data_IF_407580040058
#
_entry.id   IF_407580040058
#
_cell.length_a   1.000
_cell.length_b   1.000
_cell.length_c   1.000
_cell.angle_alpha   90.00
_cell.angle_beta   90.00
_cell.angle_gamma   90.00
#
_symmetry.space_group_name_H-M   'P 1'
#
loop_
_entity.id
_entity.type
_entity.pdbx_description
1 polymer ?
#
# COMPACT_ATOMS: atom_id res chain seq x y z
N UNK A 1 6.81 -50.56 -35.04
CA UNK A 1 6.58 -48.56 -35.27
C UNK A 1 4.72 -48.23 -34.92
N UNK A 2 5.41 -47.64 -33.71
CA UNK A 2 3.30 -46.77 -33.43
C UNK A 2 3.10 -45.92 -34.83
N UNK A 3 1.64 -46.13 -35.25
CA UNK A 3 1.32 -45.87 -36.36
C UNK A 3 0.70 -43.97 -35.88
N UNK A 4 1.05 -43.61 -36.96
CA UNK A 4 1.34 -42.03 -36.83
C UNK A 4 -0.36 -41.20 -36.69
N UNK A 5 -1.38 -42.33 -36.94
CA UNK A 5 -2.52 -41.57 -36.15
C UNK A 5 -2.80 -42.09 -34.79
N UNK A 6 -2.26 -42.77 -34.17
CA UNK A 6 -2.08 -43.31 -32.33
C UNK A 6 -1.15 -42.11 -31.80
N UNK A 7 -0.24 -41.72 -32.52
CA UNK A 7 0.51 -40.44 -31.75
C UNK A 7 -0.48 -38.93 -31.97
N UNK A 8 -0.55 -38.80 -32.84
CA UNK A 8 -1.81 -37.85 -33.30
C UNK A 8 -2.77 -37.70 -32.50
N UNK A 9 -3.81 -39.06 -32.31
CA UNK A 9 -4.82 -38.92 -31.12
C UNK A 9 -4.42 -38.31 -29.74
N UNK A 10 -2.95 -39.15 -29.05
CA UNK A 10 -2.47 -38.88 -27.99
C UNK A 10 -2.20 -37.35 -27.65
N UNK A 11 -1.75 -36.94 -28.99
CA UNK A 11 -1.48 -35.54 -28.49
C UNK A 11 -2.49 -34.46 -28.26
N UNK A 12 -3.35 -35.01 -29.49
CA UNK A 12 -4.95 -34.10 -29.22
C UNK A 12 -5.70 -34.18 -27.75
N UNK A 13 -5.42 -35.50 -27.23
CA UNK A 13 -6.28 -35.71 -25.47
C UNK A 13 -5.46 -34.94 -24.67
N UNK A 14 -4.03 -35.09 -24.75
CA UNK A 14 -3.24 -34.64 -23.64
C UNK A 14 -3.23 -32.83 -24.13
N UNK A 15 -3.76 -32.36 -25.00
CA UNK A 15 -3.62 -31.31 -25.73
C UNK A 15 -4.91 -30.88 -24.86
N UNK A 16 -5.79 -31.18 -24.95
CA UNK A 16 -6.96 -30.58 -24.40
C UNK A 16 -7.42 -30.68 -22.65
N UNK A 17 -6.91 -32.34 -22.11
CA UNK A 17 -6.82 -31.81 -20.53
C UNK A 17 -5.86 -30.78 -20.20
N UNK A 18 -4.96 -30.35 -20.74
CA UNK A 18 -4.01 -29.32 -20.93
C UNK A 18 -5.08 -27.93 -20.75
N UNK A 19 -6.03 -27.67 -21.84
CA UNK A 19 -6.54 -26.96 -21.75
C UNK A 19 -7.67 -26.57 -20.53
N UNK A 20 -8.30 -27.89 -20.19
CA UNK A 20 -9.18 -27.63 -19.04
C UNK A 20 -8.64 -27.89 -18.02
N UNK A 21 -8.00 -27.92 -17.61
CA UNK A 21 -6.75 -27.69 -16.25
C UNK A 21 -6.57 -26.24 -16.35
N UNK A 22 -6.08 -25.54 -17.36
CA UNK A 22 -5.34 -24.10 -17.58
C UNK A 22 -6.30 -23.24 -17.06
N UNK A 23 -7.79 -23.08 -18.04
CA UNK A 23 -9.12 -22.98 -17.26
C UNK A 23 -9.71 -23.35 -15.83
N UNK A 24 -9.63 -24.10 -15.51
CA UNK A 24 -10.02 -24.51 -14.33
C UNK A 24 -8.72 -23.73 -13.39
N UNK A 25 -7.45 -23.49 -13.59
CA UNK A 25 -6.75 -22.68 -12.69
C UNK A 25 -6.94 -21.54 -12.85
N UNK A 26 -7.37 -20.44 -13.83
CA UNK A 26 -7.82 -19.25 -14.11
C UNK A 26 -9.20 -19.08 -13.60
N UNK A 27 -9.70 -20.03 -13.29
CA UNK A 27 -11.04 -19.72 -12.42
C UNK A 27 -10.85 -19.46 -10.49
N UNK A 28 -10.40 -20.50 -10.38
CA UNK A 28 -9.52 -20.78 -8.61
C UNK A 28 -8.70 -20.18 -8.04
N UNK A 29 -7.88 -19.39 -9.56
CA UNK A 29 -6.94 -18.02 -8.99
C UNK A 29 -7.26 -17.10 -8.18
N UNK A 30 -8.18 -16.37 -7.94
CA UNK A 30 -8.30 -14.93 -7.38
C UNK A 30 -8.54 -15.46 -5.98
N UNK A 31 -9.79 -16.77 -6.02
CA UNK A 31 -10.11 -17.07 -4.96
C UNK A 31 -8.87 -17.17 -3.86
N UNK A 32 -7.91 -18.35 -4.46
CA UNK A 32 -6.51 -18.79 -3.76
C UNK A 32 -5.75 -17.81 -3.45
N UNK A 33 -5.54 -16.62 -4.64
CA UNK A 33 -4.83 -15.34 -4.49
C UNK A 33 -5.50 -14.96 -2.94
N UNK A 34 -7.01 -14.20 -3.36
CA UNK A 34 -7.50 -13.41 -1.83
C UNK A 34 -7.20 -14.07 -0.85
N UNK A 35 -7.34 -15.46 -0.52
CA UNK A 35 -7.37 -16.28 0.71
C UNK A 35 -5.67 -16.12 1.40
N UNK A 36 -4.88 -15.87 0.59
CA UNK A 36 -3.52 -15.41 0.69
C UNK A 36 -3.19 -14.36 1.15
N UNK A 37 -3.92 -13.41 0.73
CA UNK A 37 -3.56 -11.86 0.78
C UNK A 37 -4.42 -11.83 2.04
N UNK A 38 -6.03 -12.33 2.36
CA UNK A 38 -6.33 -11.51 3.70
C UNK A 38 -5.70 -12.57 4.70
N UNK A 39 -4.68 -13.86 4.88
CA UNK A 39 -4.55 -14.29 6.04
C UNK A 39 -2.89 -13.24 6.00
N UNK A 40 -2.48 -12.35 5.05
CA UNK A 40 -1.25 -11.78 5.26
C UNK A 40 -1.72 -10.89 5.93
N UNK A 41 -2.71 -10.06 5.38
CA UNK A 41 -3.46 -8.88 5.82
C UNK A 41 -4.51 -8.86 7.31
N UNK A 42 -4.33 -9.68 7.63
CA UNK A 42 -5.26 -9.98 9.11
C UNK A 42 -4.93 -9.51 10.00
N UNK A 43 -4.68 -8.79 11.29
CA UNK A 43 -3.91 -8.27 12.03
C UNK A 43 -3.47 -9.16 13.42
N UNK A 44 -3.23 -10.51 12.85
CA UNK A 44 -2.81 -11.82 13.61
C UNK A 44 -1.37 -11.57 13.93
N UNK A 45 -0.85 -11.57 15.13
CA UNK A 45 0.66 -11.62 15.84
C UNK A 45 1.69 -12.25 14.97
N UNK A 46 1.38 -13.35 13.75
CA UNK A 46 2.02 -14.12 12.89
C UNK A 46 2.23 -13.05 11.93
N UNK A 47 1.34 -12.34 11.22
CA UNK A 47 1.35 -11.55 10.07
C UNK A 47 2.04 -10.43 9.83
N UNK A 48 3.05 -10.03 8.55
CA UNK A 48 3.91 -9.45 8.00
C UNK A 48 3.12 -7.47 8.22
N UNK A 49 1.58 -7.76 8.48
CA UNK A 49 1.15 -6.17 8.67
C UNK A 49 0.81 -6.17 9.72
N UNK A 50 1.03 -7.01 10.99
CA UNK A 50 0.66 -6.32 12.29
C UNK A 50 2.19 -6.01 12.78
N UNK A 51 3.47 -6.80 12.51
CA UNK A 51 4.71 -5.93 12.28
C UNK A 51 4.99 -4.45 11.90
N UNK A 52 4.85 -4.41 11.16
CA UNK A 52 4.92 -2.85 10.20
C UNK A 52 3.65 -2.01 10.83
N UNK A 53 2.59 -2.57 11.31
CA UNK A 53 1.47 -1.56 11.88
C UNK A 53 2.19 -1.54 13.19
N UNK A 54 2.90 -2.29 14.20
CA UNK A 54 3.35 -2.24 16.01
C UNK A 54 4.67 -1.01 15.46
N UNK A 55 5.49 -1.35 14.95
CA UNK A 55 6.81 -0.46 14.78
C UNK A 55 6.65 -0.29 13.10
N UNK A 56 6.44 1.17 12.32
CA UNK A 56 6.41 1.80 10.65
C UNK A 56 8.15 1.62 10.60
N UNK A 57 8.79 0.87 10.12
CA UNK A 57 10.29 1.01 9.64
C UNK A 57 10.63 1.86 9.05
N UNK A 58 9.68 2.82 8.46
CA UNK A 58 10.04 3.77 7.46
C UNK A 58 10.04 4.93 8.44
N UNK A 59 11.40 6.07 8.18
CA UNK A 59 11.46 7.04 9.00
C UNK A 59 10.56 8.04 8.57
N UNK A 60 9.39 8.59 9.23
CA UNK A 60 8.53 9.68 8.59
C UNK A 60 9.35 11.40 8.52
N UNK A 61 9.28 12.42 8.22
CA UNK A 61 9.49 13.75 8.43
C UNK A 61 8.35 14.79 8.35
N UNK A 62 7.78 15.46 8.94
CA UNK A 62 6.84 16.39 9.06
C UNK A 62 7.66 17.88 8.78
N UNK A 63 7.36 18.92 7.84
CA UNK A 63 7.85 19.72 7.19
C UNK A 63 7.01 20.92 7.72
N UNK A 64 6.96 21.73 8.85
CA UNK A 64 5.83 22.80 9.26
C UNK A 64 6.26 24.20 8.13
N UNK A 65 5.46 24.70 7.90
CA UNK A 65 5.65 25.94 7.59
C UNK A 65 5.38 26.94 8.20
N UNK A 66 5.10 28.17 8.50
CA UNK A 66 4.52 29.30 9.06
C UNK A 66 4.66 30.56 8.22
N UNK A 67 3.58 30.84 8.30
CA UNK A 67 3.04 32.33 7.67
C UNK A 67 3.54 33.67 8.86
N UNK A 68 4.21 34.19 8.22
CA UNK A 68 4.75 35.84 9.27
C UNK A 68 3.71 36.63 8.97
N UNK A 69 3.79 37.53 9.86
CA UNK A 69 2.80 38.51 9.22
C UNK A 69 3.51 39.46 9.29
N UNK A 70 4.07 40.09 8.37
CA UNK A 70 4.63 42.00 8.40
C UNK A 70 4.21 42.88 8.53
N UNK A 71 3.11 43.37 8.52
CA UNK A 71 2.02 44.42 8.75
C UNK A 71 1.17 44.53 9.83
N UNK A 72 1.69 43.92 10.66
CA UNK A 72 0.78 43.31 12.00
C UNK A 72 -0.14 45.17 12.81
N UNK A 73 1.04 45.93 12.63
CA UNK A 73 0.58 47.23 13.49
C UNK A 73 -0.22 48.03 12.17
N UNK A 74 -0.40 48.04 10.63
CA UNK A 74 -1.49 48.14 10.23
C UNK A 74 -2.51 47.73 10.02
N UNK A 75 -2.62 46.26 10.58
CA UNK A 75 -3.83 45.36 10.69
C UNK A 75 -4.69 46.04 11.45
N UNK A 76 -3.68 46.25 12.61
CA UNK A 76 -4.17 46.38 14.37
C UNK A 76 -4.95 48.13 14.11
N UNK A 77 -4.49 49.29 13.04
CA UNK A 77 -4.81 50.26 12.89
C UNK A 77 -6.07 50.22 11.92
N UNK A 78 -6.58 49.43 11.33
CA UNK A 78 -7.57 49.18 10.60
C UNK A 78 -6.93 49.88 9.10
N UNK A 79 -5.72 50.39 8.51
CA UNK A 79 -5.33 51.12 8.09
C UNK A 79 -5.06 49.94 6.10
N UNK A 80 -4.32 48.90 6.92
CA UNK A 80 -3.60 47.78 5.51
C UNK A 80 -5.49 47.37 5.07
N UNK A 81 -4.84 47.33 3.75
CA UNK A 81 -6.15 46.49 2.69
C UNK A 81 -6.13 45.04 2.99
N UNK A 82 -5.19 44.65 2.74
CA UNK A 82 -4.61 43.25 2.72
C UNK A 82 -3.73 42.63 4.36
N UNK A 83 -3.84 41.67 4.52
CA UNK A 83 -2.42 40.87 5.11
C UNK A 83 -0.73 40.60 4.45
N UNK A 84 0.16 41.10 4.60
CA UNK A 84 0.84 40.81 4.39
C UNK A 84 1.67 39.28 5.12
N UNK A 85 2.26 38.13 4.61
CA UNK A 85 2.68 37.49 5.05
C UNK A 85 4.52 37.19 4.20
N UNK A 86 5.06 36.30 5.27
CA UNK A 86 6.36 35.49 4.69
C UNK A 86 6.09 34.45 5.09
N UNK A 87 6.72 33.36 4.09
CA UNK A 87 6.90 31.97 4.38
C UNK A 87 8.23 31.47 5.54
N UNK A 88 8.07 31.17 6.42
CA UNK A 88 9.24 30.70 6.80
C UNK A 88 9.51 28.92 7.21
N UNK A 89 10.38 28.69 6.75
CA UNK A 89 10.76 27.04 6.63
C UNK A 89 11.37 26.49 5.53
N UNK A 90 11.19 25.25 5.62
CA UNK A 90 10.83 24.32 6.61
C UNK A 90 11.33 24.27 8.11
N UNK A 91 10.35 23.78 9.10
CA UNK A 91 10.59 23.16 10.72
C UNK A 91 10.66 22.13 10.29
N UNK A 92 11.36 21.10 10.36
CA UNK A 92 11.53 19.14 10.24
C UNK A 92 11.76 18.81 11.27
N UNK A 93 11.00 18.25 11.72
CA UNK A 93 10.56 17.38 12.74
C UNK A 93 10.45 15.61 12.38
N UNK A 94 11.29 14.98 12.80
CA UNK A 94 11.16 13.61 12.99
C UNK A 94 10.33 12.80 13.68
N UNK A 95 9.14 12.03 12.90
CA UNK A 95 8.16 11.23 13.57
C UNK A 95 8.75 9.49 13.95
N UNK A 96 8.08 9.13 15.02
CA UNK A 96 8.78 7.77 15.56
C UNK A 96 7.56 7.58 15.94
N UNK A 97 6.52 6.57 15.16
CA UNK A 97 5.47 5.88 15.70
C UNK A 97 5.22 4.52 16.33
N UNK A 98 5.08 4.40 17.61
CA UNK A 98 5.26 2.78 18.02
C UNK A 98 4.08 2.31 18.77
N UNK A 99 3.22 1.32 18.31
CA UNK A 99 1.88 0.83 19.30
C UNK A 99 2.58 0.50 20.20
N UNK A 100 2.14 1.22 21.63
CA UNK A 100 2.34 0.63 22.95
C UNK A 100 0.99 -0.32 23.86
N UNK A 101 1.18 -1.37 24.66
CA UNK A 101 -0.46 -2.20 25.14
C UNK A 101 -1.10 -2.76 24.23
N UNK A 102 -0.20 -3.55 23.21
CA UNK A 102 -1.34 -4.43 22.19
C UNK A 102 -1.79 -5.13 23.05
N UNK A 103 -2.60 -5.31 23.33
CA UNK A 103 -3.59 -6.76 23.90
C UNK A 103 -4.63 -7.30 22.92
N UNK A 104 -3.93 -8.53 22.86
CA UNK A 104 -4.83 -9.61 22.04
C UNK A 104 -6.11 -10.37 22.67
#
# INVERSE_FOLDING_TARGET
>A
MVSSGKKSGCLMGCGSVMVVVGAVMVIFWPTLFFNQLKSMMILSEESTSFSIWREVPIPMYLECYMFNITNVDEIIARTAKTVQVEQLGPYVFRESHTKVRIRS
#
